data_IF_185837239249
#
_entry.id   IF_185837239249
#
_cell.length_a   1.000
_cell.length_b   1.000
_cell.length_c   1.000
_cell.angle_alpha   90.00
_cell.angle_beta   90.00
_cell.angle_gamma   90.00
#
_symmetry.space_group_name_H-M   'P 1'
#
loop_
_entity.id
_entity.type
_entity.pdbx_description
1 polymer ?
#
# COMPACT_ATOMS: atom_id res chain seq x y z
N UNK A 1 -5.99 -18.47 -0.81
CA UNK A 1 -4.72 -18.30 0.53
C UNK A 1 -3.49 -17.78 0.27
N UNK A 2 -2.89 -17.17 1.39
CA UNK A 2 -1.16 -16.86 0.93
C UNK A 2 -0.22 -17.35 1.21
N UNK A 3 1.03 -17.11 1.06
CA UNK A 3 2.38 -17.54 1.41
C UNK A 3 2.93 -16.62 2.17
N UNK A 4 3.55 -15.80 3.40
CA UNK A 4 4.49 -15.07 3.78
C UNK A 4 5.42 -15.61 4.05
N UNK A 5 6.52 -16.92 3.51
CA UNK A 5 7.57 -17.39 3.76
C UNK A 5 8.69 -16.26 3.12
N UNK A 6 8.92 -16.02 1.93
CA UNK A 6 9.59 -15.37 1.50
C UNK A 6 9.56 -13.72 1.31
N UNK A 7 8.20 -13.14 2.44
CA UNK A 7 7.93 -11.90 2.02
C UNK A 7 8.09 -10.90 2.81
N UNK A 8 8.74 -10.21 2.07
CA UNK A 8 9.82 -8.76 3.22
C UNK A 8 8.73 -8.65 4.41
N UNK A 9 9.16 -8.49 6.10
CA UNK A 9 8.39 -8.05 6.94
C UNK A 9 7.86 -6.59 5.89
N UNK A 10 7.02 -5.89 7.31
CA UNK A 10 6.36 -4.44 6.67
C UNK A 10 6.99 -3.70 8.58
N UNK A 11 8.39 -2.38 8.33
CA UNK A 11 8.63 -2.07 9.34
C UNK A 11 7.78 -1.22 9.60
N UNK A 12 7.45 -0.73 10.74
CA UNK A 12 6.82 0.04 11.74
C UNK A 12 7.31 0.66 12.20
N UNK A 13 8.47 1.86 12.00
CA UNK A 13 9.33 2.36 12.84
C UNK A 13 8.56 4.05 13.73
N UNK A 14 8.72 3.30 14.96
CA UNK A 14 8.03 4.11 16.27
C UNK A 14 9.11 5.10 16.59
N UNK A 15 10.24 5.18 16.26
CA UNK A 15 11.43 6.54 16.60
C UNK A 15 10.71 7.56 15.52
N UNK A 16 10.85 7.09 13.88
CA UNK A 16 10.12 8.46 12.90
C UNK A 16 8.87 9.12 13.36
N UNK A 17 8.01 7.83 14.15
CA UNK A 17 6.69 8.47 14.48
C UNK A 17 6.09 8.07 15.81
N UNK A 18 7.24 9.24 16.92
CA UNK A 18 6.57 9.02 18.16
C UNK A 18 5.39 8.99 18.55
N UNK A 19 5.17 8.62 19.77
CA UNK A 19 3.83 7.61 20.06
C UNK A 19 3.21 8.83 20.72
N UNK A 20 3.86 9.26 21.62
CA UNK A 20 3.78 10.41 22.78
C UNK A 20 4.86 11.90 22.29
N UNK A 21 3.96 13.30 22.63
CA UNK A 21 5.07 14.12 22.07
C UNK A 21 4.35 15.62 23.38
N UNK A 22 5.58 16.16 23.96
CA UNK A 22 5.22 16.45 24.63
C UNK A 22 5.68 18.34 23.74
N UNK A 23 4.17 18.97 23.62
CA UNK A 23 4.25 20.93 23.34
C UNK A 23 4.58 21.77 24.11
N UNK A 24 5.76 22.74 24.48
CA UNK A 24 5.76 24.02 25.11
C UNK A 24 4.73 24.65 24.48
N UNK A 25 4.49 26.17 24.67
CA UNK A 25 3.83 27.21 24.52
C UNK A 25 5.30 27.79 24.79
N UNK A 26 5.73 29.36 23.53
CA UNK A 26 6.49 30.18 23.30
C UNK A 26 6.51 31.05 24.30
N UNK A 27 4.95 31.31 24.25
CA UNK A 27 4.46 32.35 25.38
C UNK A 27 3.37 32.09 26.33
N UNK A 28 3.71 31.27 27.31
CA UNK A 28 3.06 30.33 28.14
C UNK A 28 3.88 29.39 29.62
N UNK A 29 3.66 29.12 29.85
CA UNK A 29 4.45 27.99 31.10
C UNK A 29 3.72 27.06 30.67
N UNK A 30 2.42 26.79 30.12
CA UNK A 30 1.49 25.34 29.63
C UNK A 30 2.07 24.90 28.48
N UNK A 31 2.06 23.21 29.05
CA UNK A 31 2.59 21.95 28.60
C UNK A 31 1.61 21.25 27.97
N UNK A 32 1.65 20.76 27.06
CA UNK A 32 0.62 19.60 26.53
C UNK A 32 1.34 18.62 26.02
N UNK A 33 0.63 17.59 26.37
CA UNK A 33 0.88 16.36 25.79
C UNK A 33 0.04 15.87 24.94
N UNK A 34 0.69 14.93 23.95
CA UNK A 34 0.04 14.70 22.98
C UNK A 34 0.24 13.38 23.21
N UNK A 35 -0.33 12.22 23.47
CA UNK A 35 -0.56 10.50 23.80
C UNK A 35 -1.26 9.73 22.36
N UNK A 36 -0.64 9.13 21.77
CA UNK A 36 -1.80 8.34 20.82
C UNK A 36 -2.21 7.21 21.43
N UNK A 37 -3.64 7.27 21.53
CA UNK A 37 -4.12 6.45 22.08
C UNK A 37 -4.50 4.94 21.62
N UNK A 38 -3.51 3.92 21.59
CA UNK A 38 -3.52 2.99 20.72
C UNK A 38 -4.61 1.88 21.46
N UNK A 39 -5.47 2.03 22.95
CA UNK A 39 -6.12 1.08 23.41
C UNK A 39 -7.57 1.68 22.87
N UNK A 40 -7.91 2.56 22.40
CA UNK A 40 -9.18 2.63 21.76
C UNK A 40 -9.31 2.02 20.39
N UNK A 41 -8.27 1.24 19.69
CA UNK A 41 -8.27 0.63 18.51
C UNK A 41 -7.97 -0.78 18.83
N UNK A 42 -8.96 -1.76 18.30
CA UNK A 42 -9.04 -3.02 18.15
C UNK A 42 -8.18 -3.36 17.27
N UNK A 43 -7.66 -4.57 17.48
CA UNK A 43 -7.14 -5.81 16.41
C UNK A 43 -7.70 -6.15 15.62
N UNK A 44 -8.92 -6.60 15.75
CA UNK A 44 -9.50 -6.72 14.61
C UNK A 44 -10.32 -5.61 13.41
N UNK A 45 -10.65 -4.44 14.44
CA UNK A 45 -11.17 -3.08 13.26
C UNK A 45 -10.04 -2.93 12.76
N UNK A 46 -8.35 -3.30 12.92
CA UNK A 46 -7.35 -2.68 11.97
C UNK A 46 -7.17 -3.78 10.90
N UNK A 47 -7.04 -4.96 11.41
CA UNK A 47 -7.87 -6.30 10.18
C UNK A 47 -8.54 -6.45 9.56
N UNK A 48 -9.92 -5.71 9.66
CA UNK A 48 -10.92 -4.84 8.90
C UNK A 48 -10.47 -3.89 7.67
N UNK A 49 -10.12 -3.11 8.00
CA UNK A 49 -9.38 -2.12 7.49
C UNK A 49 -7.96 -2.48 6.17
N UNK A 50 -7.49 -3.22 6.44
CA UNK A 50 -6.31 -3.82 6.07
C UNK A 50 -6.83 -4.66 4.91
N UNK A 51 -8.14 -5.97 5.53
CA UNK A 51 -8.49 -6.00 4.31
C UNK A 51 -9.94 -5.75 3.26
N UNK A 52 -10.18 -4.58 3.40
CA UNK A 52 -10.95 -3.25 2.72
C UNK A 52 -9.88 -2.74 1.92
N UNK A 53 -9.15 -2.24 2.03
CA UNK A 53 -7.64 -1.99 1.54
C UNK A 53 -7.13 -2.48 0.50
N UNK A 54 -6.84 -3.81 0.50
CA UNK A 54 -6.64 -4.86 -0.21
C UNK A 54 -7.95 -5.17 -1.18
N UNK A 55 -8.95 -5.20 -1.01
CA UNK A 55 -9.97 -5.83 -1.79
C UNK A 55 -10.36 -4.44 -2.35
N UNK A 56 -10.36 -3.28 -1.87
CA UNK A 56 -10.55 -2.12 -3.09
C UNK A 56 -9.47 -1.74 -3.98
N UNK A 57 -8.26 -2.57 -3.68
CA UNK A 57 -7.78 -2.25 -4.94
C UNK A 57 -6.70 -3.57 -5.96
N UNK A 58 -7.01 -4.41 -5.36
CA UNK A 58 -6.45 -6.13 -6.24
C UNK A 58 -7.35 -6.83 -6.33
N UNK A 59 -9.23 -6.77 -5.98
CA UNK A 59 -10.49 -7.69 -5.83
C UNK A 59 -11.17 -7.01 -6.56
N UNK A 60 -11.52 -6.47 -7.39
CA UNK A 60 -12.12 -5.50 -8.22
C UNK A 60 -12.79 -5.83 -9.62
N UNK A 61 -13.82 -5.81 -9.78
CA UNK A 61 -14.64 -6.43 -11.18
C UNK A 61 -14.50 -5.46 -12.00
N UNK A 62 -15.02 -5.87 -13.63
CA UNK A 62 -14.79 -5.37 -14.77
C UNK A 62 -15.40 -3.75 -14.80
N UNK A 63 -16.11 -3.61 -13.86
CA UNK A 63 -17.26 -2.46 -13.48
C UNK A 63 -16.58 -1.53 -12.05
N UNK A 64 -15.60 -2.30 -11.80
CA UNK A 64 -14.68 -1.03 -10.48
C UNK A 64 -15.29 -1.59 -9.40
N UNK A 65 -16.42 -2.65 -8.85
CA UNK A 65 -16.93 -2.79 -7.80
C UNK A 65 -16.04 -3.66 -7.00
N UNK A 66 -15.96 -3.73 -5.42
CA UNK A 66 -15.24 -4.70 -4.98
C UNK A 66 -15.85 -6.07 -5.12
N UNK A 67 -15.22 -7.30 -4.96
CA UNK A 67 -15.41 -8.60 -5.20
C UNK A 67 -15.89 -9.19 -3.76
N UNK A 68 -16.83 -8.71 -3.33
CA UNK A 68 -17.64 -8.64 -1.84
C UNK A 68 -17.53 -10.71 -1.30
N UNK A 69 -17.68 -11.34 -2.28
CA UNK A 69 -17.68 -12.65 -2.02
C UNK A 69 -15.74 -13.46 -1.57
N UNK A 70 -15.27 -12.19 -2.26
CA UNK A 70 -13.78 -13.05 -1.51
C UNK A 70 -13.61 -12.32 -0.30
N UNK A 71 -13.85 -11.59 0.20
CA UNK A 71 -13.90 -10.51 1.70
C UNK A 71 -13.82 -11.60 2.92
N UNK A 72 -14.16 -12.79 3.08
CA UNK A 72 -13.78 -13.65 4.09
C UNK A 72 -12.57 -14.07 4.12
N UNK A 73 -12.02 -14.34 3.17
CA UNK A 73 -10.41 -15.12 2.63
C UNK A 73 -9.60 -14.08 2.45
N UNK A 74 -9.71 -12.84 2.29
CA UNK A 74 -9.06 -11.68 2.41
C UNK A 74 -8.98 -11.32 3.75
N UNK A 75 -10.15 -10.83 4.44
CA UNK A 75 -9.95 -10.71 5.64
C UNK A 75 -9.12 -11.80 6.81
N UNK A 76 -8.75 -13.30 6.45
CA UNK A 76 -8.45 -14.03 7.39
C UNK A 76 -6.80 -14.23 6.62
N UNK A 77 -6.65 -13.85 5.28
CA UNK A 77 -4.92 -13.35 4.90
C UNK A 77 -4.54 -12.07 5.60
N UNK A 78 -5.15 -10.81 5.71
CA UNK A 78 -5.14 -9.91 6.74
C UNK A 78 -5.17 -9.98 8.01
N UNK A 79 -5.28 -10.96 8.65
CA UNK A 79 -5.11 -11.61 9.93
C UNK A 79 -3.97 -12.10 10.00
N UNK A 80 -3.83 -13.12 9.25
CA UNK A 80 -2.38 -14.04 9.07
C UNK A 80 -1.11 -12.90 8.77
N UNK A 81 -1.31 -12.04 8.22
CA UNK A 81 -0.14 -10.89 7.80
C UNK A 81 -0.14 -9.91 9.11
N UNK A 82 -0.97 -9.60 9.45
CA UNK A 82 -1.25 -8.78 10.74
C UNK A 82 -0.08 -9.57 12.03
N UNK A 83 -0.38 -10.62 12.24
CA UNK A 83 -0.05 -11.30 13.63
C UNK A 83 1.68 -11.70 13.24
N UNK A 84 1.73 -11.71 11.59
CA UNK A 84 3.73 -11.93 11.65
C UNK A 84 4.07 -11.30 10.51
N UNK A 85 3.89 -10.44 10.05
CA UNK A 85 4.11 -9.60 9.21
C UNK A 85 5.02 -8.11 9.34
N UNK A 86 4.33 -8.06 10.71
CA UNK A 86 4.65 -6.34 11.25
C UNK A 86 5.74 -6.56 11.91
N UNK A 87 6.80 -6.14 12.11
CA UNK A 87 7.74 -5.87 12.54
C UNK A 87 7.85 -4.44 13.59
N UNK A 88 7.66 -4.11 14.80
CA UNK A 88 7.66 -3.01 15.41
C UNK A 88 9.80 -2.61 15.50
N UNK A 89 9.69 -1.10 15.24
CA UNK A 89 11.14 -0.37 15.48
C UNK A 89 10.98 0.35 17.02
N UNK A 90 11.61 0.42 17.92
CA UNK A 90 11.14 1.45 18.70
C UNK A 90 10.25 1.04 19.55
N UNK A 91 9.52 0.25 19.96
CA UNK A 91 8.78 -0.07 20.82
C UNK A 91 8.52 -2.16 21.34
N UNK A 92 8.11 -2.36 21.76
CA UNK A 92 7.89 -4.06 21.72
C UNK A 92 6.62 -4.46 22.02
N UNK A 93 6.00 -3.71 22.35
CA UNK A 93 4.31 -4.00 22.80
C UNK A 93 3.57 -4.14 21.63
N UNK A 94 3.03 -5.38 21.43
CA UNK A 94 2.01 -5.91 20.21
C UNK A 94 1.07 -4.99 20.06
N UNK A 95 0.20 -4.33 20.87
CA UNK A 95 -0.40 -3.43 20.55
C UNK A 95 -0.19 -2.15 19.97
N UNK A 96 0.80 -2.10 19.99
CA UNK A 96 1.17 -0.62 18.83
C UNK A 96 1.41 -1.12 17.73
N UNK A 97 1.23 -1.90 17.24
CA UNK A 97 1.11 -2.94 15.88
C UNK A 97 -0.36 -1.93 15.18
N UNK A 98 -1.32 -1.28 16.22
CA UNK A 98 -2.39 -1.33 15.81
C UNK A 98 -2.23 0.28 14.93
N UNK A 99 -1.02 0.88 14.97
CA UNK A 99 -0.55 1.88 14.40
C UNK A 99 -0.46 1.88 12.98
N UNK A 100 0.03 1.06 12.38
CA UNK A 100 -0.09 0.33 11.44
C UNK A 100 -1.21 0.73 10.03
N UNK A 101 -2.99 1.48 11.00
CA UNK A 101 -3.61 1.97 10.07
C UNK A 101 -3.69 3.80 10.05
N UNK A 102 -2.21 3.84 10.71
CA UNK A 102 -1.29 5.61 9.94
C UNK A 102 -0.71 5.19 9.07
N UNK A 103 -0.08 4.19 8.60
CA UNK A 103 0.57 4.13 7.74
C UNK A 103 -0.08 4.23 6.12
N UNK A 104 0.95 4.36 5.23
CA UNK A 104 0.24 4.76 3.80
C UNK A 104 -0.48 3.34 3.49
N UNK A 105 -1.81 3.49 3.23
CA UNK A 105 -2.58 2.05 3.35
C UNK A 105 -2.28 1.62 1.30
N UNK A 106 -1.69 2.06 0.90
CA UNK A 106 -1.16 1.67 -0.63
C UNK A 106 0.02 0.44 -0.33
N UNK A 107 0.91 1.00 0.30
CA UNK A 107 2.39 0.27 1.26
C UNK A 107 1.82 -0.88 2.16
N UNK A 108 0.62 -0.91 3.03
CA UNK A 108 -0.11 -1.73 3.53
C UNK A 108 -0.64 -2.78 2.63
N UNK A 109 -1.57 -2.46 1.77
CA UNK A 109 -1.96 -3.13 0.99
C UNK A 109 -1.19 -4.05 -0.24
N UNK A 110 -0.18 -3.49 -0.41
CA UNK A 110 0.73 -3.91 -1.20
C UNK A 110 1.30 -5.39 -0.58
N UNK A 111 1.82 -5.18 0.59
CA UNK A 111 3.00 -6.06 1.49
C UNK A 111 1.69 -6.92 1.77
N UNK A 112 0.25 -6.83 1.85
CA UNK A 112 -0.61 -8.36 2.25
C UNK A 112 -0.46 -8.90 0.51
N UNK A 113 -0.54 -8.61 -0.50
CA UNK A 113 -0.88 -8.57 -1.61
C UNK A 113 0.04 -10.03 -2.45
N UNK A 114 1.54 -9.04 -1.75
CA UNK A 114 2.77 -10.18 -1.83
C UNK A 114 2.67 -11.89 -1.65
N UNK A 115 1.96 -11.96 -0.43
CA UNK A 115 1.76 -13.14 0.12
C UNK A 115 0.83 -13.74 -0.77
N UNK A 116 -0.29 -12.90 -0.99
CA UNK A 116 -0.89 -13.88 -2.19
C UNK A 116 -0.69 -13.98 -3.78
N UNK A 117 0.48 -13.31 -4.32
CA UNK A 117 1.12 -13.79 -5.55
C UNK A 117 2.58 -14.58 -5.38
N UNK A 118 2.97 -14.80 -3.84
CA UNK A 118 3.50 -15.69 -3.46
C UNK A 118 3.09 -16.99 -3.43
N UNK A 119 1.76 -16.99 -2.74
CA UNK A 119 1.22 -18.14 -2.93
C UNK A 119 0.78 -18.73 -4.16
N UNK A 120 0.20 -17.50 -4.78
CA UNK A 120 -0.17 -18.00 -6.62
C UNK A 120 0.87 -18.70 -7.48
N UNK A 121 2.16 -18.19 -7.22
CA UNK A 121 3.30 -18.69 -7.73
C UNK A 121 3.89 -20.23 -7.59
N UNK A 122 3.38 -20.38 -5.77
CA UNK A 122 3.93 -22.27 -5.90
C UNK A 122 2.98 -22.78 -6.48
N UNK A 123 1.75 -22.55 -5.95
CA UNK A 123 0.63 -23.44 -6.89
C UNK A 123 0.60 -23.75 -8.51
N UNK A 124 1.67 -22.30 -9.05
CA UNK A 124 1.76 -22.98 -10.58
C UNK A 124 3.05 -23.45 -10.67
N UNK A 125 4.22 -23.31 -9.79
CA UNK A 125 4.94 -24.77 -9.44
C UNK A 125 4.79 -25.97 -9.65
N UNK A 126 3.86 -26.03 -8.49
CA UNK A 126 3.64 -27.38 -7.92
C UNK A 126 2.17 -28.03 -9.02
N UNK A 127 1.86 -27.58 -9.70
CA UNK A 127 0.87 -27.67 -10.80
C UNK A 127 2.14 -28.13 -12.26
N UNK A 128 3.47 -27.96 -12.28
CA UNK A 128 4.36 -28.15 -13.39
C UNK A 128 3.86 -27.13 -14.54
N UNK A 129 3.16 -26.33 -14.00
CA UNK A 129 3.58 -24.94 -15.09
C UNK A 129 4.65 -24.39 -15.07
N UNK A 130 4.70 -23.65 -16.18
CA UNK A 130 5.86 -22.75 -16.14
C UNK A 130 5.12 -21.09 -15.25
N UNK A 131 5.92 -21.56 -14.05
CA UNK A 131 5.64 -20.83 -12.84
C UNK A 131 6.14 -19.28 -13.37
N UNK A 132 5.91 -18.23 -14.17
CA UNK A 132 6.22 -17.05 -14.38
C UNK A 132 5.46 -16.00 -13.63
N UNK A 133 6.09 -14.76 -12.98
CA UNK A 133 5.39 -13.40 -12.24
C UNK A 133 4.33 -13.26 -13.52
N UNK A 134 3.05 -13.05 -13.09
CA UNK A 134 2.02 -12.61 -13.84
C UNK A 134 2.23 -10.86 -13.53
N UNK A 135 3.01 -10.19 -14.61
CA UNK A 135 2.79 -8.20 -14.44
C UNK A 135 1.28 -8.22 -14.40
N UNK A 136 0.57 -7.48 -13.45
CA UNK A 136 -0.58 -6.70 -13.01
C UNK A 136 -0.49 -5.13 -13.25
N UNK A 137 -1.59 -5.05 -14.08
CA UNK A 137 -1.58 -3.35 -14.11
C UNK A 137 -2.41 -2.96 -12.92
N UNK A 138 -1.68 -2.10 -12.09
CA UNK A 138 -2.76 -1.74 -10.46
C UNK A 138 -2.86 -0.06 -11.28
N UNK A 139 -4.76 0.03 -11.84
CA UNK A 139 -5.06 1.37 -12.09
C UNK A 139 -5.21 2.25 -10.98
N UNK A 140 -4.66 3.30 -11.38
CA UNK A 140 -4.69 4.31 -10.31
C UNK A 140 -6.43 4.70 -9.96
N UNK A 141 -7.42 4.54 -8.92
CA UNK A 141 -8.46 4.65 -8.44
C UNK A 141 -8.91 5.75 -8.88
N UNK A 142 -8.01 7.28 -8.17
CA UNK A 142 -8.69 8.19 -8.32
C UNK A 142 -8.53 9.03 -9.84
N UNK A 143 -7.46 8.15 -10.57
CA UNK A 143 -7.41 8.87 -11.86
C UNK A 143 -7.63 7.66 -12.80
N UNK A 144 -8.83 6.29 -13.04
CA UNK A 144 -9.07 5.82 -13.83
C UNK A 144 -8.98 5.82 -15.18
N UNK A 145 -8.94 7.15 -15.55
CA UNK A 145 -7.69 7.33 -17.10
C UNK A 145 -7.65 8.54 -16.74
N UNK A 146 -5.90 8.03 -17.43
CA UNK A 146 -5.62 9.42 -17.49
C UNK A 146 -5.24 9.79 -18.40
N UNK A 147 -5.19 11.27 -18.44
CA UNK A 147 -4.86 12.45 -19.74
C UNK A 147 -3.81 12.56 -20.18
N UNK A 148 -2.98 12.72 -20.92
CA UNK A 148 -1.89 13.21 -21.61
C UNK A 148 -2.19 14.93 -21.81
N UNK A 149 -3.67 15.13 -21.96
CA UNK A 149 -4.15 16.70 -21.99
C UNK A 149 -3.61 17.81 -21.21
N UNK A 150 -3.38 17.51 -19.94
CA UNK A 150 -3.35 18.63 -18.94
C UNK A 150 -1.45 18.10 -18.48
N UNK A 151 -0.23 17.52 -19.28
CA UNK A 151 0.45 17.39 -19.14
C UNK A 151 1.84 18.66 -19.81
N UNK A 152 2.17 19.40 -19.65
CA UNK A 152 2.95 20.77 -20.52
C UNK A 152 4.52 20.45 -19.51
N UNK A 153 5.16 20.17 -20.46
CA UNK A 153 6.78 20.17 -20.68
C UNK A 153 7.69 21.37 -21.35
N UNK A 154 7.99 22.58 -20.67
CA UNK A 154 8.87 23.65 -21.17
C UNK A 154 10.20 22.76 -21.75
N UNK A 155 10.86 23.16 -22.43
CA UNK A 155 12.34 22.89 -22.54
C UNK A 155 12.46 24.11 -23.70
N UNK A 156 14.22 23.77 -23.62
CA UNK A 156 14.55 24.72 -24.78
C UNK A 156 15.37 23.87 -25.41
N UNK A 157 15.31 22.44 -25.59
CA UNK A 157 15.64 21.50 -27.05
C UNK A 157 14.83 21.81 -27.92
N UNK A 158 15.02 21.24 -29.40
CA UNK A 158 14.33 21.21 -30.46
C UNK A 158 13.34 19.99 -29.99
N UNK A 159 11.63 20.51 -30.28
CA UNK A 159 10.45 19.87 -30.32
C UNK A 159 9.94 19.56 -31.57
N UNK A 160 9.56 17.98 -31.78
CA UNK A 160 9.16 17.37 -33.32
C UNK A 160 7.85 16.87 -32.76
N UNK A 161 6.47 17.29 -33.34
CA UNK A 161 5.24 17.08 -33.71
C UNK A 161 5.04 15.59 -34.16
N UNK A 162 4.31 15.00 -32.84
CA UNK A 162 3.92 13.30 -33.70
C UNK A 162 2.30 13.43 -34.49
N UNK A 163 2.14 12.48 -34.72
CA UNK A 163 0.72 12.02 -35.65
C UNK A 163 0.10 10.88 -35.15
N UNK A 164 1.07 9.74 -35.03
CA UNK A 164 0.84 8.11 -34.53
C UNK A 164 0.77 7.86 -32.91
N UNK A 165 1.07 9.19 -32.36
CA UNK A 165 0.81 8.93 -30.60
C UNK A 165 0.23 9.77 -30.16
N UNK A 166 0.10 9.51 -28.70
CA UNK A 166 -0.76 10.12 -27.49
C UNK A 166 -0.11 10.97 -27.36
N UNK A 167 1.30 11.41 -27.33
CA UNK A 167 1.68 12.18 -27.46
C UNK A 167 1.55 13.47 -28.39
N UNK A 168 1.78 14.73 -28.37
CA UNK A 168 1.39 15.70 -29.38
C UNK A 168 3.09 15.87 -29.78
N UNK A 169 3.87 16.02 -29.29
CA UNK A 169 5.38 16.84 -28.90
C UNK A 169 6.30 15.22 -28.36
N UNK A 170 7.65 15.42 -29.01
CA UNK A 170 8.99 14.34 -28.73
C UNK A 170 10.05 15.42 -28.88
N UNK A 171 10.62 15.48 -27.82
CA UNK A 171 12.07 15.89 -27.32
C UNK A 171 12.87 15.16 -28.22
N UNK A 172 14.38 15.79 -28.77
CA UNK A 172 15.28 14.86 -29.20
C UNK A 172 16.10 15.01 -27.85
N UNK A 173 16.40 13.97 -27.56
CA UNK A 173 17.98 14.43 -26.24
C UNK A 173 19.31 14.07 -26.98
N UNK A 174 19.52 14.95 -27.47
CA UNK A 174 20.42 14.68 -28.86
C UNK A 174 21.85 15.66 -27.97
N UNK A 175 22.92 15.76 -27.71
CA UNK A 175 23.90 16.09 -27.63
C UNK A 175 24.19 17.52 -28.74
#
# INVERSE_FOLDING_TARGET
RADFSTTPLHVLNLNERPTQTTMGSAFSSEEQELITDVDSMRDQEVVYWIAKEVMSRYYRDDQGRPQLEKFTDIRRIAQQWYEHKIDLVGETDVRYKRLIRLEDPKAVARSVYLGVEAAAVQKQLDSGAEAAPKILPLLNHYNPRSSSAYVHGATTKPVYPTKKSHVNFVVADTD
#
